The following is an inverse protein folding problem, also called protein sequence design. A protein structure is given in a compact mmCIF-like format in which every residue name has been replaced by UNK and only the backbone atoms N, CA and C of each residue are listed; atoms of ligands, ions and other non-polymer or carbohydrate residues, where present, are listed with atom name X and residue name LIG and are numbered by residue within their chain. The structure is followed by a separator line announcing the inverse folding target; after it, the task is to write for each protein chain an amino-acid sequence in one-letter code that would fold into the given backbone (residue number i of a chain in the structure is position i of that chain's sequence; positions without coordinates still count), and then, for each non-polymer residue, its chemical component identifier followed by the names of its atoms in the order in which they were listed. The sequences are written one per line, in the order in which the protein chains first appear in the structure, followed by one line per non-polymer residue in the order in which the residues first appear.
data_IF_386910049316
#
_entry.id   IF_386910049316
#
_cell.length_a   1.000
_cell.length_b   1.000
_cell.length_c   1.000
_cell.angle_alpha   90.00
_cell.angle_beta   90.00
_cell.angle_gamma   90.00
#
_symmetry.space_group_name_H-M   'P 1'
#
loop_
_entity.id
_entity.type
_entity.pdbx_description
1 polymer ?
#
# COMPACT_ATOMS: atom_id res chain seq x y z
N UNK A 1 12.53 13.98 -16.49
CA UNK A 1 12.80 15.32 -16.68
C UNK A 1 11.32 15.79 -17.72
N UNK A 2 10.59 16.52 -16.48
CA UNK A 2 9.25 16.81 -16.94
C UNK A 2 9.04 17.53 -18.14
N UNK A 3 8.39 16.37 -18.76
CA UNK A 3 7.57 17.84 -20.40
C UNK A 3 7.22 19.21 -19.60
N UNK A 4 7.78 20.36 -20.63
CA UNK A 4 7.32 21.69 -20.61
C UNK A 4 6.72 22.11 -21.55
N UNK A 5 5.70 23.41 -21.85
CA UNK A 5 4.99 24.31 -22.62
C UNK A 5 5.06 25.51 -22.34
N UNK A 6 6.11 26.45 -22.74
CA UNK A 6 6.55 27.52 -22.41
C UNK A 6 5.84 28.36 -23.44
N UNK A 7 5.45 30.02 -22.92
CA UNK A 7 4.96 30.70 -23.23
C UNK A 7 5.54 31.30 -24.66
N UNK A 8 4.78 32.36 -25.80
CA UNK A 8 3.47 32.14 -25.85
C UNK A 8 3.25 30.90 -26.32
N UNK A 9 2.34 30.41 -26.01
CA UNK A 9 1.17 29.02 -26.60
C UNK A 9 0.07 29.53 -26.93
N UNK A 10 -0.69 28.95 -27.89
CA UNK A 10 -2.29 29.24 -28.22
C UNK A 10 -3.32 28.02 -26.91
N UNK A 11 -4.09 28.70 -26.94
CA UNK A 11 -5.32 27.69 -25.74
C UNK A 11 -5.22 26.08 -26.52
N UNK A 12 -5.29 25.90 -28.14
CA UNK A 12 -5.51 24.69 -28.72
C UNK A 12 -3.86 24.00 -28.23
N UNK A 13 -2.69 24.81 -27.99
CA UNK A 13 -1.44 24.27 -27.69
C UNK A 13 -1.36 23.44 -26.78
N UNK A 14 -2.39 24.50 -25.28
CA UNK A 14 -2.32 24.07 -24.02
C UNK A 14 -3.25 22.54 -23.99
N UNK A 15 -4.23 22.94 -24.84
CA UNK A 15 -5.46 21.42 -24.59
C UNK A 15 -4.67 20.48 -24.53
N UNK A 16 -3.85 20.19 -26.22
CA UNK A 16 -2.63 19.17 -26.52
C UNK A 16 -2.00 18.69 -25.80
N UNK A 17 -0.94 19.83 -24.88
CA UNK A 17 -0.27 19.27 -24.23
C UNK A 17 -1.13 18.64 -22.70
N UNK A 18 -1.93 19.18 -22.18
CA UNK A 18 -2.82 18.22 -21.37
C UNK A 18 -3.44 16.94 -21.55
N UNK A 19 -4.18 16.77 -22.81
CA UNK A 19 -4.44 15.66 -23.31
C UNK A 19 -3.21 14.50 -23.31
N UNK A 20 -2.39 15.02 -23.86
CA UNK A 20 -1.06 14.40 -23.90
C UNK A 20 -0.29 13.68 -22.61
N UNK A 21 -0.58 14.76 -21.96
CA UNK A 21 0.37 13.99 -20.58
C UNK A 21 -0.68 13.94 -19.86
N UNK A 22 -1.71 14.92 -19.12
CA UNK A 22 -2.77 14.33 -17.91
C UNK A 22 -3.48 12.97 -18.27
N UNK A 23 -4.31 13.35 -19.71
CA UNK A 23 -5.43 12.26 -19.98
C UNK A 23 -4.91 10.78 -20.23
N UNK A 24 -3.68 11.15 -21.29
CA UNK A 24 -2.97 9.65 -21.97
C UNK A 24 -1.96 9.24 -20.75
N UNK A 25 -1.02 9.73 -20.06
CA UNK A 25 -0.09 9.65 -19.38
C UNK A 25 -0.44 9.63 -18.02
N UNK A 26 -1.75 9.84 -17.62
CA UNK A 26 -2.06 10.38 -15.88
C UNK A 26 -0.87 10.96 -15.30
N UNK A 27 0.38 11.96 -16.09
CA UNK A 27 0.73 12.74 -15.53
C UNK A 27 0.26 14.32 -14.67
N UNK A 28 0.84 14.71 -13.44
CA UNK A 28 0.26 16.16 -12.59
C UNK A 28 0.90 17.04 -13.72
N UNK A 29 -0.01 17.78 -13.77
CA UNK A 29 -0.07 19.16 -14.52
C UNK A 29 -0.12 20.73 -13.43
N UNK A 30 0.93 20.84 -13.59
CA UNK A 30 1.32 22.47 -12.82
C UNK A 30 1.94 23.49 -14.01
N UNK A 31 1.08 24.61 -14.29
CA UNK A 31 1.15 26.39 -14.32
C UNK A 31 1.56 26.76 -13.47
N UNK A 32 2.49 27.80 -14.18
CA UNK A 32 3.52 28.85 -13.60
C UNK A 32 3.59 29.45 -14.23
N UNK A 33 3.38 30.96 -13.71
CA UNK A 33 3.36 32.02 -14.56
C UNK A 33 3.46 31.69 -16.17
N UNK A 34 4.49 31.30 -16.97
CA UNK A 34 4.40 31.05 -18.41
C UNK A 34 4.85 30.00 -18.85
N UNK A 35 4.70 28.93 -17.58
CA UNK A 35 5.04 27.78 -18.07
C UNK A 35 3.86 26.74 -17.90
N UNK A 36 3.59 25.86 -18.71
CA UNK A 36 3.36 24.11 -18.33
C UNK A 36 4.20 23.22 -18.04
N UNK A 37 3.82 22.69 -16.94
CA UNK A 37 4.53 21.66 -16.73
C UNK A 37 3.73 20.48 -16.59
N UNK A 38 4.71 18.75 -17.06
CA UNK A 38 3.93 18.02 -16.67
C UNK A 38 4.84 16.93 -15.99
N UNK A 39 4.59 16.56 -14.68
CA UNK A 39 5.26 16.44 -13.67
C UNK A 39 5.58 14.66 -13.73
N UNK A 40 6.38 14.00 -14.03
CA UNK A 40 6.70 12.61 -13.57
C UNK A 40 6.49 12.12 -12.24
N UNK A 41 5.83 10.94 -11.96
CA UNK A 41 5.47 10.98 -10.77
C UNK A 41 6.56 11.31 -9.34
N UNK A 42 7.99 10.85 -9.83
CA UNK A 42 8.84 11.22 -8.56
C UNK A 42 9.18 12.90 -9.03
N UNK A 43 8.34 13.59 -9.27
CA UNK A 43 8.77 14.75 -9.75
C UNK A 43 7.43 15.75 -8.55
N UNK A 44 8.42 16.77 -7.65
CA UNK A 44 7.37 18.17 -6.96
C UNK A 44 8.01 19.37 -8.07
N UNK A 45 6.98 20.14 -8.00
CA UNK A 45 7.53 21.88 -8.07
C UNK A 45 8.55 22.12 -6.72
N UNK A 46 9.57 22.38 -7.23
CA UNK A 46 10.90 23.42 -6.40
C UNK A 46 10.51 24.55 -5.87
N UNK A 47 10.96 25.57 -4.70
CA UNK A 47 10.61 26.71 -4.37
C UNK A 47 11.25 27.59 -5.51
N UNK A 48 11.94 27.45 -6.43
CA UNK A 48 11.84 28.38 -7.69
C UNK A 48 11.36 28.36 -8.88
N UNK A 49 10.33 27.39 -8.67
CA UNK A 49 9.18 27.42 -9.89
C UNK A 49 9.11 26.13 -11.03
N UNK A 50 10.87 25.71 -10.88
CA UNK A 50 11.05 24.54 -11.53
C UNK A 50 10.66 22.90 -10.94
N UNK A 51 10.30 22.20 -11.61
CA UNK A 51 10.28 20.62 -11.15
C UNK A 51 12.03 20.01 -10.44
N UNK A 52 11.62 19.52 -9.69
CA UNK A 52 12.63 18.83 -8.83
C UNK A 52 12.15 17.77 -8.58
N UNK A 53 13.01 16.45 -8.50
CA UNK A 53 12.67 15.41 -7.79
C UNK A 53 12.32 15.55 -6.52
N UNK A 54 11.46 14.70 -5.95
CA UNK A 54 10.80 15.03 -4.47
C UNK A 54 11.89 14.30 -3.93
N UNK A 55 12.93 14.52 -2.81
CA UNK A 55 13.40 13.93 -1.90
C UNK A 55 12.67 12.78 -0.89
N UNK A 56 11.76 13.02 -0.84
CA UNK A 56 10.44 11.87 0.07
C UNK A 56 10.38 11.04 -0.82
N UNK A 57 10.48 10.87 -2.19
CA UNK A 57 9.42 10.14 -3.32
C UNK A 57 9.23 8.35 -3.11
N UNK A 58 10.57 7.84 -2.51
CA UNK A 58 10.43 6.73 -2.04
C UNK A 58 9.61 6.55 -0.24
N UNK A 59 10.00 7.16 0.33
CA UNK A 59 9.33 6.94 1.32
C UNK A 59 7.61 7.28 1.41
N UNK A 60 7.29 8.28 0.48
CA UNK A 60 5.90 8.78 0.36
C UNK A 60 5.26 6.98 -0.41
N UNK A 61 6.11 7.13 -1.25
CA UNK A 61 5.19 5.46 -2.08
C UNK A 61 5.30 4.38 -0.92
N UNK A 62 6.12 3.84 -0.11
CA UNK A 62 6.26 2.84 0.73
C UNK A 62 5.43 3.21 1.79
N UNK A 63 5.12 4.85 2.33
CA UNK A 63 3.87 4.89 3.16
C UNK A 63 2.08 4.74 2.48
N UNK A 64 2.14 4.90 1.61
CA UNK A 64 1.03 4.90 0.59
C UNK A 64 0.95 3.50 0.23
N UNK A 65 1.93 2.49 0.15
CA UNK A 65 1.61 1.24 -0.22
C UNK A 65 1.53 0.41 1.12
N UNK A 66 1.53 0.69 2.73
CA UNK A 66 1.70 0.19 3.88
C UNK A 66 0.15 0.60 4.20
N UNK A 67 -0.26 1.91 3.80
CA UNK A 67 -1.67 2.59 4.02
C UNK A 67 -2.39 1.89 3.53
N UNK A 68 -2.17 1.11 2.05
CA UNK A 68 -3.11 0.67 0.92
C UNK A 68 -3.11 -1.14 1.13
N UNK A 69 -1.97 -1.98 1.56
CA UNK A 69 -2.30 -2.90 2.69
C UNK A 69 -2.83 -3.28 3.86
N UNK A 70 -2.75 -2.18 5.10
CA UNK A 70 -3.70 -2.18 6.06
C UNK A 70 -5.00 -2.04 5.88
N UNK A 71 -5.68 -1.31 4.67
CA UNK A 71 -7.00 -1.80 3.80
C UNK A 71 -7.53 -2.87 4.22
N UNK A 72 -6.74 -4.03 3.55
CA UNK A 72 -6.77 -5.32 3.10
C UNK A 72 -7.71 -6.12 4.23
N UNK A 73 -8.65 -6.51 3.72
CA UNK A 73 -9.56 -7.87 4.47
C UNK A 73 -9.42 -9.05 4.29
N UNK A 74 -9.45 -9.98 5.21
CA UNK A 74 -10.22 -11.37 4.91
C UNK A 74 -10.80 -11.91 5.80
N UNK A 75 -11.58 -13.26 5.31
CA UNK A 75 -12.23 -13.30 6.51
C UNK A 75 -11.30 -14.32 7.73
N UNK A 76 -12.08 -14.91 8.73
CA UNK A 76 -11.59 -15.59 9.84
C UNK A 76 -10.85 -16.97 9.31
N UNK A 77 -11.51 -17.55 8.61
CA UNK A 77 -11.07 -18.68 7.78
C UNK A 77 -10.30 -18.71 7.06
N UNK A 78 -10.05 -17.68 6.00
CA UNK A 78 -9.08 -17.92 5.67
C UNK A 78 -7.61 -17.31 6.08
N UNK A 79 -8.33 -16.06 7.39
CA UNK A 79 -6.40 -15.97 7.72
C UNK A 79 -6.52 -17.58 8.39
N UNK A 80 -7.02 -18.25 9.53
CA UNK A 80 -6.78 -20.01 9.74
C UNK A 80 -6.00 -20.59 8.77
N UNK A 81 -6.61 -20.38 7.39
CA UNK A 81 -6.13 -21.26 6.75
C UNK A 81 -4.96 -21.65 6.06
N UNK A 82 -4.37 -19.44 6.43
CA UNK A 82 -2.61 -19.65 5.85
C UNK A 82 -2.25 -19.70 6.88
N UNK A 83 -2.73 -19.64 8.62
CA UNK A 83 -1.51 -20.15 9.40
C UNK A 83 -1.27 -21.43 9.45
N UNK A 84 -2.11 -22.06 8.31
CA UNK A 84 -2.31 -23.77 8.74
C UNK A 84 -1.04 -24.23 7.53
N UNK A 85 -1.11 -23.37 6.51
CA UNK A 85 0.19 -23.30 5.79
C UNK A 85 1.17 -22.58 6.03
N UNK A 86 1.42 -22.38 7.07
CA UNK A 86 2.38 -22.09 7.77
C UNK A 86 2.96 -23.18 8.69
N UNK A 87 1.83 -24.26 9.12
CA UNK A 87 2.52 -25.02 10.55
C UNK A 87 1.49 -24.26 11.66
N UNK A 88 1.06 -23.59 11.24
CA UNK A 88 0.10 -23.40 12.58
C UNK A 88 -1.20 -24.20 12.80
N UNK A 89 -1.66 -24.80 13.73
CA UNK A 89 -2.52 -25.20 14.11
C UNK A 89 -3.87 -24.40 14.45
N UNK A 90 -4.93 -24.72 14.19
CA UNK A 90 -6.25 -24.42 15.00
C UNK A 90 -6.20 -24.08 16.37
N UNK A 91 -6.00 -25.25 17.14
CA UNK A 91 -5.83 -25.13 18.66
C UNK A 91 -4.81 -24.19 18.69
N UNK A 92 -3.49 -23.69 18.09
CA UNK A 92 -2.54 -22.91 18.32
C UNK A 92 -3.18 -21.58 18.30
N UNK A 93 -3.76 -21.42 17.21
CA UNK A 93 -4.60 -20.12 17.01
C UNK A 93 -5.48 -19.97 18.19
N UNK A 94 -6.48 -20.64 18.47
CA UNK A 94 -7.48 -20.80 19.78
C UNK A 94 -6.61 -20.29 20.88
N UNK A 95 -5.86 -21.11 21.08
CA UNK A 95 -4.68 -20.85 22.47
C UNK A 95 -4.46 -19.49 22.56
N UNK A 96 -3.97 -18.88 21.36
CA UNK A 96 -3.79 -17.36 21.64
C UNK A 96 -4.32 -16.49 21.65
N UNK A 97 -5.66 -17.05 21.11
CA UNK A 97 -7.05 -16.17 21.30
C UNK A 97 -7.52 -16.35 22.61
N UNK A 98 -7.33 -17.03 23.15
CA UNK A 98 -8.22 -17.43 24.45
C UNK A 98 -6.97 -16.68 25.92
N UNK A 99 -6.18 -16.64 25.51
CA UNK A 99 -5.12 -15.66 26.35
C UNK A 99 -5.14 -14.54 26.37
N UNK A 100 -6.15 -14.25 25.61
CA UNK A 100 -6.21 -12.32 24.85
C UNK A 100 -7.54 -11.55 24.98
N UNK A 101 -8.04 -11.23 25.72
CA UNK A 101 -9.64 -10.82 25.53
C UNK A 101 -9.99 -9.75 24.84
N UNK A 102 -8.84 -8.97 24.44
CA UNK A 102 -9.37 -8.50 23.02
C UNK A 102 -9.05 -8.89 21.57
N UNK A 103 -8.07 -10.01 21.33
CA UNK A 103 -7.81 -10.92 20.39
C UNK A 103 -9.42 -11.71 20.49
N UNK A 104 -10.04 -11.94 21.27
CA UNK A 104 -11.09 -12.97 21.50
C UNK A 104 -12.17 -12.21 21.37
N UNK A 105 -12.62 -11.09 21.74
CA UNK A 105 -13.80 -10.17 21.12
C UNK A 105 -13.31 -9.75 19.75
N UNK A 106 -12.60 -9.29 19.34
CA UNK A 106 -12.56 -9.33 17.64
C UNK A 106 -12.90 -10.34 17.13
N UNK A 107 -11.70 -11.10 17.51
CA UNK A 107 -12.11 -12.46 16.83
C UNK A 107 -14.37 -13.42 17.08
N UNK A 108 -14.65 -13.14 18.07
CA UNK A 108 -15.86 -13.10 17.78
C UNK A 108 -16.93 -12.17 17.76
N UNK A 109 -16.82 -10.95 17.48
CA UNK A 109 -17.25 -10.03 16.56
C UNK A 109 -17.07 -9.47 15.58
N UNK A 110 -16.00 -9.27 14.90
CA UNK A 110 -15.28 -8.74 13.50
C UNK A 110 -16.05 -10.19 12.47
N UNK A 111 -16.43 -9.62 11.64
CA UNK A 111 -17.06 -10.20 9.47
C UNK A 111 -15.57 -10.44 9.19
N UNK A 112 -14.61 -9.92 9.18
CA UNK A 112 -13.56 -9.52 8.46
C UNK A 112 -12.40 -9.08 9.38
N UNK A 113 -11.25 -9.98 9.38
CA UNK A 113 -10.23 -8.98 9.68
C UNK A 113 -9.64 -8.10 8.94
N UNK A 114 -9.02 -6.99 9.18
CA UNK A 114 -8.70 -5.99 8.78
C UNK A 114 -6.90 -6.07 9.06
N UNK A 115 -6.20 -5.72 8.03
CA UNK A 115 -4.65 -5.82 8.27
C UNK A 115 -4.40 -4.87 9.06
N UNK A 116 -5.07 -3.47 9.14
CA UNK A 116 -4.78 -2.54 9.93
C UNK A 116 -4.88 -2.93 11.39
N UNK A 117 -5.27 -3.72 11.87
CA UNK A 117 -5.51 -4.13 13.28
C UNK A 117 -4.36 -4.32 13.95
N UNK A 118 -3.65 -3.93 15.18
CA UNK A 118 -3.12 -4.15 15.43
C UNK A 118 -3.00 -5.51 16.63
N UNK A 119 -3.86 -5.82 16.37
CA UNK A 119 -3.94 -7.04 17.47
C UNK A 119 -3.25 -8.17 16.54
N UNK A 120 -3.69 -8.26 15.17
CA UNK A 120 -3.05 -8.80 14.06
C UNK A 120 -1.51 -9.56 14.39
N UNK A 121 -0.92 -8.48 14.12
CA UNK A 121 0.63 -8.29 14.95
C UNK A 121 1.53 -8.80 16.14
N UNK A 122 0.37 -8.16 17.15
CA UNK A 122 0.65 -8.70 18.29
C UNK A 122 0.05 -10.36 18.34
N UNK A 123 -0.77 -11.05 17.66
CA UNK A 123 -0.66 -12.51 17.28
C UNK A 123 -0.20 -13.30 16.74
N UNK A 124 0.62 -12.76 15.64
CA UNK A 124 1.54 -13.01 14.52
C UNK A 124 2.41 -13.30 15.36
N UNK A 125 3.02 -12.21 16.14
CA UNK A 125 4.40 -12.11 17.03
C UNK A 125 4.53 -13.64 17.81
N UNK A 126 3.29 -13.85 18.56
CA UNK A 126 3.12 -15.15 19.10
C UNK A 126 3.17 -16.22 18.23
N UNK A 127 3.10 -16.31 17.16
CA UNK A 127 3.27 -17.40 16.08
C UNK A 127 4.63 -17.48 15.12
N UNK A 128 5.55 -16.02 15.70
CA UNK A 128 6.95 -16.32 14.75
C UNK A 128 6.80 -15.87 13.42
N UNK A 129 5.84 -15.29 13.25
CA UNK A 129 5.08 -14.17 12.29
C UNK A 129 5.39 -12.76 11.74
N UNK A 130 6.50 -12.61 11.01
CA UNK A 130 6.76 -11.17 10.75
C UNK A 130 5.90 -10.39 10.09
N UNK A 131 5.63 -9.00 10.37
CA UNK A 131 4.83 -8.02 9.72
C UNK A 131 4.76 -8.43 8.43
N UNK A 132 5.85 -8.34 7.62
CA UNK A 132 6.08 -8.05 6.35
C UNK A 132 5.51 -9.98 6.17
N UNK A 133 5.70 -10.97 6.20
CA UNK A 133 4.92 -12.68 6.21
C UNK A 133 3.80 -11.88 6.66
N UNK A 134 2.61 -11.53 7.17
CA UNK A 134 1.67 -11.14 7.24
C UNK A 134 1.02 -10.17 6.16
N UNK A 135 1.54 -9.11 6.01
CA UNK A 135 1.30 -8.41 4.63
C UNK A 135 0.96 -9.15 3.41
N UNK A 136 2.46 -10.38 3.18
CA UNK A 136 2.19 -11.10 2.38
C UNK A 136 0.49 -11.88 2.31
N UNK A 137 0.33 -12.61 3.45
CA UNK A 137 -0.68 -12.95 3.46
C UNK A 137 -1.88 -12.00 2.82
N UNK A 138 -2.13 -11.31 3.32
CA UNK A 138 -3.08 -10.37 3.22
C UNK A 138 -2.93 -9.82 1.68
N UNK A 139 -1.62 -9.86 1.50
CA UNK A 139 -1.98 -9.44 -0.64
C UNK A 139 -1.84 -10.86 -0.90
N UNK A 140 -1.84 -11.64 -0.90
CA UNK A 140 -2.11 -12.97 -0.84
C UNK A 140 -3.83 -13.84 -1.42
N UNK A 141 -4.31 -13.30 -0.24
CA UNK A 141 -5.80 -13.96 -0.53
C UNK A 141 -6.73 -12.75 -1.15
N UNK A 142 -6.02 -11.36 -1.43
CA UNK A 142 -7.05 -10.73 -1.61
C UNK A 142 -6.61 -10.44 -3.62
N UNK A 143 -5.70 -11.26 -3.84
CA UNK A 143 -4.89 -12.20 -5.07
C UNK A 143 -4.34 -10.65 -6.03
N UNK A 144 -3.33 -10.22 -5.21
CA UNK A 144 -1.95 -9.34 -5.38
C UNK A 144 -0.94 -10.74 -5.62
N UNK A 145 -0.73 -11.53 -4.91
CA UNK A 145 -0.10 -12.94 -5.21
C UNK A 145 -0.52 -14.37 -5.44
N UNK A 146 0.16 -14.66 -6.59
CA UNK A 146 -0.30 -15.87 -7.20
C UNK A 146 0.40 -17.09 -6.14
N UNK A 147 1.70 -16.95 -5.53
CA UNK A 147 2.53 -17.92 -4.78
C UNK A 147 2.47 -17.61 -3.38
N UNK A 148 1.77 -18.43 -2.46
CA UNK A 148 1.93 -18.15 -0.75
C UNK A 148 3.12 -17.58 -0.26
N UNK A 149 3.39 -16.90 0.67
CA UNK A 149 3.93 -16.87 1.20
C UNK A 149 5.04 -17.57 2.10
N UNK A 150 6.27 -18.31 2.34
CA UNK A 150 6.70 -19.38 2.87
C UNK A 150 7.20 -18.58 4.60
N UNK A 151 7.05 -19.18 5.52
CA UNK A 151 7.59 -18.54 6.87
C UNK A 151 8.81 -17.93 7.12
N UNK A 152 9.17 -16.84 6.99
CA UNK A 152 10.00 -16.36 7.37
C UNK A 152 10.10 -16.45 9.03
N UNK A 153 11.01 -17.22 9.03
CA UNK A 153 11.20 -17.47 10.67
C UNK A 153 12.41 -16.23 11.37
N UNK A 154 12.27 -15.90 12.29
CA UNK A 154 13.16 -14.72 13.22
C UNK A 154 14.42 -15.75 13.05
N UNK A 155 15.32 -15.16 12.59
CA UNK A 155 16.43 -15.80 12.65
C UNK A 155 17.58 -15.50 14.17
#
# INVERSE_FOLDING_TARGET
MSYKLEQPYTDIEKADFIVEYNHKKNLKIVENNNTIFALEANEIMGTDGKPIINPNYETELAQKEAERIGKLTCTKRNFALMLQKLGVSYSQLKEIIATNEQAQLEWDLCVELERSNPLLDTMAAELNITPETLDKMFKYVNGELEVFPEAQHNA
#
